data_IF_493606545000
#
_entry.id   IF_493606545000
#
_cell.length_a   1.000
_cell.length_b   1.000
_cell.length_c   1.000
_cell.angle_alpha   90.00
_cell.angle_beta   90.00
_cell.angle_gamma   90.00
#
_symmetry.space_group_name_H-M   'P 1'
#
loop_
_entity.id
_entity.type
_entity.pdbx_description
1 polymer ?
#
# COMPACT_ATOMS: atom_id res chain seq x y z
N UNK A 1 5.53 6.76 2.37
CA UNK A 1 5.06 7.85 1.65
C UNK A 1 5.53 9.14 2.53
N UNK A 2 4.77 9.29 3.47
CA UNK A 2 4.90 10.69 4.75
C UNK A 2 6.69 11.14 5.02
N UNK A 3 7.27 10.24 4.64
CA UNK A 3 9.07 10.12 4.59
C UNK A 3 9.45 11.02 3.09
N UNK A 4 8.37 10.85 2.43
CA UNK A 4 9.28 11.07 0.77
C UNK A 4 8.99 12.34 0.93
N UNK A 5 8.29 13.48 1.26
CA UNK A 5 7.74 14.91 1.25
C UNK A 5 9.35 15.58 0.97
N UNK A 6 9.48 16.43 -0.05
CA UNK A 6 10.15 17.33 -0.20
C UNK A 6 10.98 18.14 0.87
N UNK A 7 11.90 18.20 1.26
CA UNK A 7 12.33 19.02 2.40
C UNK A 7 12.41 18.17 3.49
N UNK A 8 11.46 17.11 4.17
CA UNK A 8 11.50 16.70 4.97
C UNK A 8 12.37 15.13 5.38
N UNK A 9 13.19 15.24 6.13
CA UNK A 9 14.00 13.84 6.23
C UNK A 9 13.63 13.87 8.12
N UNK A 10 13.42 12.50 8.55
CA UNK A 10 13.05 12.13 9.52
C UNK A 10 13.99 11.40 9.79
N UNK A 11 14.56 11.42 10.99
CA UNK A 11 15.23 10.82 12.22
C UNK A 11 15.03 9.54 13.18
N UNK A 12 15.81 8.71 13.09
CA UNK A 12 14.74 7.56 14.03
C UNK A 12 14.30 8.04 15.16
N UNK A 13 14.98 9.14 16.04
CA UNK A 13 14.14 9.22 16.76
C UNK A 13 12.47 10.11 16.45
N UNK A 14 12.29 10.88 15.10
CA UNK A 14 11.07 11.55 15.02
C UNK A 14 10.30 10.31 14.40
N UNK A 15 11.12 9.20 13.62
CA UNK A 15 9.97 7.78 13.38
C UNK A 15 9.43 7.39 14.58
N UNK A 16 10.12 7.03 15.98
CA UNK A 16 9.73 6.47 17.19
C UNK A 16 8.40 7.73 17.73
N UNK A 17 8.86 8.55 17.67
CA UNK A 17 7.79 9.64 18.51
C UNK A 17 6.21 9.64 17.43
N UNK A 18 6.65 9.52 16.03
CA UNK A 18 5.58 9.83 15.12
C UNK A 18 5.00 8.28 15.58
N UNK A 19 5.40 7.60 15.35
CA UNK A 19 4.87 5.69 15.42
C UNK A 19 4.18 5.56 16.62
N UNK A 20 4.66 5.93 17.61
CA UNK A 20 4.25 6.39 19.04
C UNK A 20 2.88 6.53 19.24
N UNK A 21 3.05 7.88 18.27
CA UNK A 21 1.82 8.67 18.29
C UNK A 21 0.34 8.36 17.87
N UNK A 22 0.93 7.84 16.52
CA UNK A 22 0.00 7.19 15.45
C UNK A 22 -0.52 5.74 16.23
N UNK A 23 0.54 4.88 17.11
CA UNK A 23 -0.17 3.68 17.90
C UNK A 23 -1.51 4.08 19.09
N UNK A 24 -1.05 5.29 19.57
CA UNK A 24 -2.18 6.02 20.34
C UNK A 24 -3.32 6.52 19.44
N UNK A 25 -2.97 7.41 18.43
CA UNK A 25 -4.34 7.20 17.62
C UNK A 25 -4.81 6.19 17.64
N UNK A 26 -4.70 5.31 17.62
CA UNK A 26 -5.63 3.87 17.31
C UNK A 26 -5.51 3.48 15.67
N UNK A 27 -4.86 4.25 14.78
CA UNK A 27 -4.69 2.73 13.94
C UNK A 27 -4.14 1.84 13.57
N UNK A 28 -4.90 0.99 12.32
CA UNK A 28 -4.64 -0.43 12.20
C UNK A 28 -3.45 -0.54 12.25
N UNK A 29 -2.47 -0.01 10.74
CA UNK A 29 -0.97 -0.21 10.77
C UNK A 29 -0.27 1.16 10.65
N UNK A 30 0.81 1.19 11.01
CA UNK A 30 2.08 2.02 10.59
C UNK A 30 3.12 1.63 9.97
N UNK A 31 3.17 2.39 8.61
CA UNK A 31 4.35 1.83 7.74
C UNK A 31 5.14 2.44 8.08
N UNK A 32 6.70 1.97 8.51
CA UNK A 32 7.63 2.96 8.73
C UNK A 32 8.57 2.96 7.87
N UNK A 33 8.44 2.79 6.83
CA UNK A 33 9.59 2.68 5.69
C UNK A 33 10.08 1.13 5.03
N UNK A 34 11.20 1.45 4.40
CA UNK A 34 11.80 0.15 4.09
C UNK A 34 13.14 -0.05 4.31
N UNK A 35 13.41 -1.19 5.32
CA UNK A 35 14.46 -1.91 5.85
C UNK A 35 15.44 -2.57 4.84
N UNK A 36 16.65 -2.08 4.59
CA UNK A 36 17.14 -2.59 3.66
C UNK A 36 17.71 -1.38 2.80
N UNK A 37 16.55 -0.30 2.50
CA UNK A 37 16.35 0.41 1.95
C UNK A 37 17.40 2.03 1.92
N UNK A 38 18.00 1.95 3.12
CA UNK A 38 18.92 2.99 4.03
C UNK A 38 19.02 2.61 5.57
N UNK A 39 19.80 3.23 5.91
CA UNK A 39 20.27 2.99 7.37
C UNK A 39 19.60 3.36 8.51
N UNK A 40 18.63 4.25 7.99
CA UNK A 40 17.65 5.33 8.90
C UNK A 40 16.47 4.01 9.08
N UNK A 41 16.25 3.45 7.98
CA UNK A 41 14.51 2.86 8.15
C UNK A 41 15.56 0.97 8.82
N UNK A 42 16.21 0.89 8.14
CA UNK A 42 17.28 -0.49 9.07
C UNK A 42 17.02 -0.67 10.54
N UNK A 43 17.54 0.56 10.81
CA UNK A 43 17.97 0.90 12.29
C UNK A 43 16.42 0.40 13.05
N UNK A 44 15.41 1.62 12.51
CA UNK A 44 13.82 1.65 12.92
C UNK A 44 13.58 0.28 12.95
N UNK A 45 13.54 -1.23 12.04
CA UNK A 45 12.80 -1.74 12.12
C UNK A 45 13.32 -3.08 12.67
N UNK A 46 15.27 -2.70 13.55
CA UNK A 46 15.46 -3.93 14.27
C UNK A 46 14.93 -3.41 15.51
N UNK A 47 14.38 -2.31 16.09
CA UNK A 47 14.15 -2.33 17.22
C UNK A 47 12.29 -3.05 17.22
N UNK A 48 11.78 -3.14 18.98
CA UNK A 48 10.79 -3.43 19.26
C UNK A 48 9.93 -2.16 19.56
N UNK A 49 9.06 -1.81 19.14
CA UNK A 49 8.16 -0.38 19.26
C UNK A 49 7.41 -0.83 20.33
N UNK A 50 6.71 -1.72 20.93
CA UNK A 50 5.69 -2.18 21.59
C UNK A 50 4.65 -1.65 21.62
N UNK A 51 3.68 -1.36 20.43
CA UNK A 51 2.46 -0.80 20.21
C UNK A 51 1.70 -1.84 20.56
N UNK A 52 0.26 -1.04 20.93
CA UNK A 52 -0.78 -1.85 21.79
C UNK A 52 -1.53 -2.08 20.62
N UNK A 53 -1.92 -0.70 19.76
CA UNK A 53 -2.97 -1.11 18.56
C UNK A 53 -2.76 -1.37 17.53
N UNK A 54 -1.59 -0.42 16.71
CA UNK A 54 -1.16 -1.22 15.40
C UNK A 54 -0.42 -2.04 15.18
N UNK A 55 -0.37 -2.35 14.09
CA UNK A 55 0.62 -3.67 13.70
C UNK A 55 1.91 -2.62 12.70
N UNK A 56 3.23 -2.91 13.47
CA UNK A 56 4.39 -2.29 12.05
C UNK A 56 4.09 -3.08 10.66
N UNK A 57 4.44 -2.28 9.82
CA UNK A 57 4.50 -2.84 8.22
C UNK A 57 5.75 -2.23 7.58
N UNK A 58 6.40 -3.23 6.92
CA UNK A 58 7.59 -3.44 6.66
C UNK A 58 6.87 -3.01 5.01
N UNK A 59 7.55 -1.48 4.20
CA UNK A 59 7.12 -1.54 2.93
C UNK A 59 8.46 -2.12 1.93
N UNK A 60 8.13 -2.36 0.85
CA UNK A 60 8.87 -3.06 -0.41
C UNK A 60 8.34 -3.43 -1.43
N UNK A 61 8.87 -3.74 -2.73
CA UNK A 61 8.98 -4.29 -3.84
C UNK A 61 8.67 -5.71 -4.15
N UNK A 62 7.64 -6.34 -4.76
CA UNK A 62 7.80 -7.56 -5.20
C UNK A 62 9.28 -7.53 -5.67
N UNK A 63 9.82 -9.15 -6.05
CA UNK A 63 10.99 -9.77 -5.88
C UNK A 63 11.46 -9.15 -7.25
N UNK A 64 12.66 -9.21 -7.95
CA UNK A 64 13.04 -8.92 -9.13
C UNK A 64 13.48 -10.05 -9.81
N UNK A 65 13.16 -9.90 -11.30
CA UNK A 65 12.91 -11.30 -12.32
C UNK A 65 14.36 -12.45 -11.65
N UNK A 66 15.65 -11.92 -11.84
CA UNK A 66 17.09 -12.48 -11.60
C UNK A 66 17.18 -13.10 -10.53
N UNK A 67 16.11 -12.62 -9.25
CA UNK A 67 16.08 -13.89 -7.99
C UNK A 67 14.56 -14.52 -7.70
N UNK A 68 14.93 -15.66 -7.56
CA UNK A 68 13.54 -16.24 -6.44
C UNK A 68 13.42 -15.21 -5.64
N UNK A 69 11.96 -16.02 -4.68
CA UNK A 69 11.56 -15.21 -3.97
C UNK A 69 12.85 -15.19 -2.75
N UNK A 70 13.04 -16.80 -2.33
CA UNK A 70 13.75 -16.94 -1.65
C UNK A 70 14.95 -16.31 -1.31
N UNK A 71 15.51 -16.13 -2.34
CA UNK A 71 16.89 -15.27 -2.75
C UNK A 71 17.31 -13.69 -2.83
N UNK A 72 15.98 -13.22 -3.16
CA UNK A 72 15.65 -12.09 -2.86
C UNK A 72 16.45 -10.99 -1.69
N UNK A 73 17.32 -10.31 -1.85
CA UNK A 73 17.97 -9.58 -0.73
C UNK A 73 17.22 -8.35 -0.06
N UNK A 74 16.25 -8.11 -0.64
CA UNK A 74 14.88 -7.23 -0.37
C UNK A 74 14.24 -7.85 0.41
N UNK A 75 13.55 -8.80 0.03
CA UNK A 75 12.47 -9.52 0.56
C UNK A 75 13.12 -10.55 1.98
N UNK A 76 14.19 -10.43 1.67
CA UNK A 76 14.87 -11.39 3.08
C UNK A 76 15.12 -10.19 3.98
N UNK A 77 14.91 -8.70 3.84
CA UNK A 77 15.30 -7.95 4.61
C UNK A 77 14.13 -7.37 5.50
N UNK A 78 13.02 -7.53 4.49
CA UNK A 78 11.61 -7.68 4.88
C UNK A 78 11.16 -8.65 5.83
N UNK A 79 11.44 -9.70 5.75
CA UNK A 79 11.20 -11.03 6.29
C UNK A 79 11.88 -10.94 7.60
N UNK A 80 12.92 -10.37 7.67
CA UNK A 80 14.09 -10.46 9.27
C UNK A 80 13.69 -9.11 9.72
N UNK A 81 12.95 -8.46 9.11
CA UNK A 81 12.24 -7.08 9.89
C UNK A 81 11.50 -7.14 11.35
N UNK A 82 11.85 -6.50 12.44
CA UNK A 82 10.62 -6.89 13.43
C UNK A 82 9.25 -6.49 13.18
N UNK A 83 9.04 -6.28 11.92
CA UNK A 83 7.62 -5.57 11.42
C UNK A 83 6.66 -7.25 11.52
N UNK A 84 5.42 -7.00 12.02
CA UNK A 84 4.21 -7.69 11.85
C UNK A 84 3.48 -8.19 10.51
N UNK A 85 3.60 -7.09 9.68
CA UNK A 85 3.30 -7.08 8.22
C UNK A 85 4.17 -6.49 7.40
N UNK A 86 3.85 -6.96 5.90
CA UNK A 86 4.61 -6.31 4.82
C UNK A 86 4.24 -6.23 3.50
N UNK A 87 4.30 -4.66 3.19
CA UNK A 87 3.20 -4.14 2.13
C UNK A 87 4.54 -4.19 0.62
N UNK A 88 3.94 -4.93 -0.11
CA UNK A 88 4.40 -4.55 -1.38
C UNK A 88 4.36 -4.34 -2.13
N UNK A 89 4.78 -3.20 -3.06
CA UNK A 89 4.12 -2.48 -4.04
C UNK A 89 4.68 -3.03 -5.52
N UNK A 90 3.73 -3.32 -6.25
CA UNK A 90 3.33 -3.87 -8.01
C UNK A 90 3.27 -3.42 -8.84
N UNK A 91 3.96 -3.53 -9.96
CA UNK A 91 3.07 -2.41 -11.13
C UNK A 91 1.95 -3.48 -11.95
N UNK A 92 0.72 -2.93 -11.91
CA UNK A 92 -0.77 -2.88 -12.21
C UNK A 92 -1.31 -2.48 -13.36
N UNK A 93 -0.54 -1.97 -14.32
CA UNK A 93 -0.11 -0.85 -15.76
C UNK A 93 0.49 -1.59 -16.71
N UNK A 94 0.11 -2.68 -17.80
CA UNK A 94 0.54 -3.11 -18.58
C UNK A 94 1.91 -2.11 -19.19
N UNK A 95 1.79 -0.95 -19.05
CA UNK A 95 2.11 0.17 -19.78
C UNK A 95 3.89 0.32 -18.68
N UNK A 96 2.94 0.37 -17.33
CA UNK A 96 4.05 0.50 -16.37
C UNK A 96 5.04 -0.68 -16.39
N UNK A 97 4.89 -1.95 -16.71
CA UNK A 97 5.82 -3.42 -16.50
C UNK A 97 6.95 -3.34 -17.87
N UNK A 98 6.25 -2.80 -19.09
CA UNK A 98 7.20 -2.64 -20.27
C UNK A 98 7.64 -1.76 -19.86
N UNK A 99 8.01 -0.23 -19.50
CA UNK A 99 8.62 0.75 -20.06
C UNK A 99 9.54 1.17 -18.38
N UNK A 100 9.13 0.64 -17.19
CA UNK A 100 9.64 0.62 -15.45
C UNK A 100 10.67 -0.27 -15.38
N UNK A 101 9.81 -2.04 -15.76
CA UNK A 101 10.48 -3.07 -15.40
C UNK A 101 11.11 -3.76 -16.40
N UNK A 102 10.45 -3.64 -18.14
CA UNK A 102 11.54 -4.26 -19.03
C UNK A 102 11.20 -5.70 -19.06
N UNK A 103 9.80 -6.26 -18.47
CA UNK A 103 9.81 -7.42 -18.29
C UNK A 103 8.15 -8.32 -19.30
N UNK A 104 8.08 -9.32 -19.42
CA UNK A 104 6.40 -9.33 -19.82
C UNK A 104 5.30 -9.18 -18.48
N UNK A 105 4.51 -9.48 -19.04
CA UNK A 105 3.05 -8.69 -18.08
C UNK A 105 3.07 -10.19 -17.82
N UNK A 106 2.96 -11.48 -17.76
CA UNK A 106 3.21 -12.54 -17.39
C UNK A 106 4.66 -12.98 -16.02
N UNK A 107 5.32 -12.29 -16.95
CA UNK A 107 6.64 -12.59 -15.66
C UNK A 107 6.29 -11.59 -14.24
N UNK A 108 5.49 -10.58 -14.87
CA UNK A 108 4.99 -9.80 -13.80
C UNK A 108 4.49 -10.28 -12.24
N UNK A 109 3.05 -11.16 -13.40
CA UNK A 109 2.23 -11.66 -12.37
C UNK A 109 3.01 -12.83 -11.35
N UNK A 110 3.42 -13.60 -12.13
CA UNK A 110 4.75 -14.08 -11.13
C UNK A 110 5.41 -13.99 -10.15
N UNK A 111 6.28 -12.70 -10.86
CA UNK A 111 6.71 -11.87 -9.20
C UNK A 111 6.21 -11.60 -8.36
N UNK A 112 4.59 -10.94 -8.49
CA UNK A 112 4.18 -10.50 -7.63
C UNK A 112 2.95 -11.91 -6.60
N UNK A 113 2.94 -13.36 -7.20
CA UNK A 113 2.48 -14.46 -6.85
C UNK A 113 3.20 -14.85 -5.79
N UNK A 114 4.25 -14.81 -6.56
CA UNK A 114 5.92 -15.81 -5.45
C UNK A 114 6.28 -14.82 -4.31
N UNK A 115 6.54 -13.53 -4.83
CA UNK A 115 6.84 -12.33 -3.19
C UNK A 115 5.95 -12.53 -2.01
N UNK A 116 3.98 -12.76 -2.75
CA UNK A 116 3.06 -12.77 -1.69
C UNK A 116 2.99 -14.27 -1.08
N UNK A 117 3.81 -15.23 -1.72
CA UNK A 117 3.75 -16.62 -1.40
C UNK A 117 4.69 -16.96 -0.12
N UNK A 118 5.84 -16.18 -0.37
CA UNK A 118 7.14 -16.24 0.24
C UNK A 118 6.50 -15.26 1.39
N UNK A 119 6.08 -14.15 1.12
CA UNK A 119 6.34 -13.13 2.43
C UNK A 119 4.91 -13.97 3.58
N UNK A 120 3.99 -14.26 3.12
CA UNK A 120 3.00 -15.29 3.69
C UNK A 120 3.43 -16.43 4.92
N UNK A 121 4.20 -17.51 3.78
CA UNK A 121 5.10 -18.60 4.44
C UNK A 121 6.00 -18.06 5.52
N UNK A 122 6.53 -16.67 5.43
CA UNK A 122 7.54 -16.59 6.43
C UNK A 122 6.68 -16.33 8.02
N UNK A 123 5.44 -16.26 7.90
CA UNK A 123 4.48 -15.76 8.87
C UNK A 123 3.79 -14.59 9.45
N UNK A 124 4.19 -13.19 8.11
CA UNK A 124 4.01 -12.57 8.42
C UNK A 124 2.77 -12.06 7.72
N UNK A 125 1.98 -11.05 8.31
CA UNK A 125 0.87 -10.70 7.12
C UNK A 125 1.26 -9.91 6.06
N UNK A 126 0.48 -10.12 5.04
CA UNK A 126 0.52 -9.50 3.67
C UNK A 126 -0.18 -8.26 3.52
N UNK A 127 0.67 -7.34 2.71
CA UNK A 127 -0.38 -6.74 1.98
C UNK A 127 0.33 -5.95 0.48
N UNK A 128 -0.78 -5.75 -0.81
CA UNK A 128 -0.08 -5.76 -1.99
C UNK A 128 -1.18 -4.16 -2.69
N UNK A 129 0.04 -3.35 -2.37
CA UNK A 129 -0.14 -2.21 -3.30
C UNK A 129 -0.16 -2.25 -4.52
N UNK A 130 -1.24 -1.94 -5.54
CA UNK A 130 -1.42 -2.41 -6.94
C UNK A 130 -1.21 -1.17 -7.33
N UNK A 131 0.54 -0.85 -7.78
CA UNK A 131 0.84 0.54 -8.05
C UNK A 131 0.40 0.56 -9.42
N UNK A 132 -0.32 2.07 -10.14
CA UNK A 132 -0.81 2.36 -10.81
C UNK A 132 -2.05 1.68 -11.46
N UNK A 133 -3.06 1.04 -10.30
CA UNK A 133 -4.07 0.08 -10.62
C UNK A 133 -5.17 1.16 -11.53
N UNK A 134 -5.44 2.36 -11.07
CA UNK A 134 -6.79 3.04 -11.54
C UNK A 134 -6.63 3.17 -13.12
N UNK A 135 -5.19 3.72 -13.61
CA UNK A 135 -4.83 4.14 -15.04
C UNK A 135 -4.35 2.42 -15.20
N UNK A 136 -3.92 1.56 -14.84
CA UNK A 136 -4.25 0.44 -15.98
C UNK A 136 -5.08 -0.33 -15.26
N UNK A 137 -6.32 0.11 -14.59
CA UNK A 137 -7.41 -0.75 -15.04
C UNK A 137 -8.33 0.07 -16.12
N UNK A 138 -8.19 1.26 -16.36
CA UNK A 138 -9.03 1.91 -17.93
C UNK A 138 -7.96 1.98 -18.92
N UNK A 139 -6.78 1.50 -18.57
CA UNK A 139 -6.46 0.97 -19.96
C UNK A 139 -6.45 -0.77 -20.22
N UNK A 140 -6.06 -1.86 -19.60
CA UNK A 140 -6.24 -2.74 -19.58
C UNK A 140 -6.70 -3.69 -18.29
N UNK A 141 -8.36 -3.48 -17.98
CA UNK A 141 -9.07 -4.07 -16.75
C UNK A 141 -8.56 -5.64 -16.34
N UNK A 142 -8.63 -6.47 -17.68
CA UNK A 142 -8.71 -7.75 -17.04
C UNK A 142 -6.77 -7.93 -16.73
N UNK A 143 -5.69 -7.16 -17.25
CA UNK A 143 -4.19 -6.99 -16.97
C UNK A 143 -4.71 -6.68 -15.54
N UNK A 144 -5.03 -5.82 -15.13
CA UNK A 144 -5.10 -5.45 -13.85
C UNK A 144 -5.80 -5.54 -12.78
N UNK A 145 -6.93 -6.56 -13.35
CA UNK A 145 -7.61 -7.59 -12.74
C UNK A 145 -6.82 -9.08 -11.79
N UNK A 146 -6.14 -9.25 -13.48
CA UNK A 146 -4.86 -10.42 -13.59
C UNK A 146 -4.14 -10.06 -11.57
N UNK A 147 -3.28 -8.84 -11.63
CA UNK A 147 -2.07 -8.60 -11.38
C UNK A 147 -3.25 -8.91 -8.91
N UNK A 148 -3.88 -8.41 -9.15
CA UNK A 148 -4.95 -8.13 -7.83
C UNK A 148 -4.50 -9.46 -7.36
N UNK A 149 -5.66 -10.48 -8.12
CA UNK A 149 -5.50 -11.86 -8.03
C UNK A 149 -4.47 -13.04 -7.64
N UNK A 150 -3.13 -12.41 -8.61
CA UNK A 150 -2.01 -13.04 -8.16
C UNK A 150 -1.27 -12.79 -6.95
N UNK A 151 -1.93 -11.86 -6.22
CA UNK A 151 -1.55 -11.71 -4.61
C UNK A 151 -3.02 -11.53 -3.47
N UNK A 152 -4.00 -11.71 -4.20
CA UNK A 152 -4.83 -12.19 -3.34
C UNK A 152 -4.99 -14.35 -3.36
N UNK A 153 -5.45 -14.50 -4.74
CA UNK A 153 -5.14 -16.01 -4.43
C UNK A 153 -3.89 -16.90 -3.40
N UNK A 154 -3.19 -16.21 -3.53
CA UNK A 154 -2.45 -16.02 -2.68
C UNK A 154 -2.45 -16.14 -1.02
N UNK A 155 -3.24 -15.33 -0.73
CA UNK A 155 -3.54 -15.02 0.96
C UNK A 155 -3.08 -13.48 1.45
N UNK A 156 -2.94 -13.00 0.46
CA UNK A 156 -3.09 -10.98 0.89
C UNK A 156 -4.07 -11.05 1.59
N UNK A 157 -3.96 -10.57 3.03
CA UNK A 157 -4.83 -9.82 3.72
C UNK A 157 -5.79 -8.61 3.21
N UNK A 158 -4.69 -7.86 2.74
CA UNK A 158 -5.63 -6.21 1.68
C UNK A 158 -4.47 -6.26 0.35
N UNK A 159 -5.74 -5.95 -0.26
CA UNK A 159 -5.39 -5.63 -1.98
C UNK A 159 -5.59 -4.31 -1.96
N UNK A 160 -4.74 -3.53 -2.25
CA UNK A 160 -4.85 -1.92 -2.17
C UNK A 160 -4.74 -1.56 -3.29
N UNK A 161 -5.82 -0.81 -3.88
CA UNK A 161 -5.91 0.19 -5.37
C UNK A 161 -4.83 1.43 -5.30
N UNK A 162 -4.44 1.76 -5.71
CA UNK A 162 -3.79 2.96 -5.77
C UNK A 162 -3.88 3.67 -6.85
N UNK A 163 -4.13 4.92 -6.72
CA UNK A 163 -4.37 5.90 -7.64
C UNK A 163 -2.44 6.65 -7.55
N UNK A 164 -1.83 6.15 -7.99
CA UNK A 164 -0.48 6.48 -8.05
C UNK A 164 -0.07 8.04 -8.54
N UNK A 165 -0.88 8.04 -9.90
CA UNK A 165 -0.61 9.41 -10.01
C UNK A 165 -1.68 10.50 -10.12
N UNK A 166 -2.95 10.23 -8.62
CA UNK A 166 -3.62 11.42 -8.37
C UNK A 166 -4.44 11.71 -9.25
N UNK A 167 -4.87 11.05 -10.53
CA UNK A 167 -5.36 11.92 -11.33
C UNK A 167 -6.98 11.16 -11.47
N UNK A 168 -7.46 10.44 -10.59
CA UNK A 168 -8.68 9.42 -11.03
C UNK A 168 -9.71 10.35 -9.96
N UNK A 169 -11.13 10.69 -10.70
CA UNK A 169 -11.93 11.42 -9.97
C UNK A 169 -12.89 10.30 -9.04
N UNK A 170 -13.54 11.29 -8.25
CA UNK A 170 -14.04 9.95 -7.24
C UNK A 170 -15.30 9.14 -7.41
N UNK A 171 -16.00 9.56 -8.86
CA UNK A 171 -17.12 8.64 -9.59
C UNK A 171 -16.37 7.58 -10.75
N UNK A 172 -15.02 7.78 -10.79
CA UNK A 172 -14.15 6.92 -11.64
C UNK A 172 -13.88 5.55 -10.42
N UNK A 173 -13.65 6.11 -9.57
CA UNK A 173 -13.16 5.35 -8.05
C UNK A 173 -14.57 4.14 -7.77
N UNK A 174 -15.67 5.54 -7.09
CA UNK A 174 -16.58 4.59 -7.00
C UNK A 174 -17.27 3.30 -7.78
N UNK A 175 -16.96 3.79 -9.31
CA UNK A 175 -17.09 2.43 -10.39
C UNK A 175 -16.68 1.64 -10.41
N UNK A 176 -15.17 2.01 -10.43
CA UNK A 176 -14.21 0.86 -10.74
C UNK A 176 -14.04 -0.20 -9.06
N UNK A 177 -14.68 0.66 -8.41
CA UNK A 177 -13.87 -0.39 -7.07
C UNK A 177 -15.33 -1.07 -6.66
N UNK A 178 -16.26 -0.53 -6.59
CA UNK A 178 -17.73 -1.03 -6.84
C UNK A 178 -18.11 -2.40 -7.94
N UNK A 179 -16.68 -2.37 -9.29
CA UNK A 179 -16.66 -3.20 -9.90
C UNK A 179 -15.28 -4.44 -9.56
N UNK A 180 -14.82 -4.12 -8.71
CA UNK A 180 -13.61 -4.72 -7.96
C UNK A 180 -14.24 -5.37 -7.24
N UNK A 181 -15.19 -5.16 -6.09
CA UNK A 181 -15.66 -5.50 -5.17
C UNK A 181 -16.67 -7.17 -5.45
N UNK A 182 -16.53 -7.40 -6.93
CA UNK A 182 -17.38 -8.75 -7.45
C UNK A 182 -16.56 -9.74 -7.39
N UNK A 183 -15.00 -9.40 -7.30
CA UNK A 183 -14.00 -10.18 -7.44
C UNK A 183 -13.11 -10.44 -6.44
N UNK A 184 -13.14 -9.59 -5.75
CA UNK A 184 -12.58 -9.53 -4.41
C UNK A 184 -13.08 -8.80 -3.16
N UNK A 185 -13.71 -9.49 -2.24
CA UNK A 185 -14.30 -9.28 -1.22
C UNK A 185 -14.27 -7.27 -0.24
N UNK A 186 -15.18 -6.93 -0.71
CA UNK A 186 -14.48 -5.39 0.49
C UNK A 186 -14.11 -5.33 1.41
N UNK A 187 -14.20 -6.14 2.37
CA UNK A 187 -13.35 -6.58 3.63
C UNK A 187 -11.85 -6.73 3.31
N UNK A 188 -11.32 -6.83 1.65
CA UNK A 188 -9.94 -7.25 1.86
C UNK A 188 -9.65 -6.56 0.95
N UNK A 189 -10.50 -5.24 0.55
CA UNK A 189 -9.87 -3.93 -0.07
C UNK A 189 -9.87 -2.84 0.63
N UNK A 190 -8.77 -2.22 -0.25
CA UNK A 190 -8.04 -1.01 0.07
C UNK A 190 -7.81 -0.07 -0.24
N UNK A 191 -7.91 1.37 -0.36
CA UNK A 191 -7.19 2.31 -1.25
C UNK A 191 -6.06 3.33 -1.05
N UNK A 192 -4.98 3.38 -1.77
CA UNK A 192 -3.93 4.42 -1.87
C UNK A 192 -3.99 5.32 -2.57
N UNK A 193 -4.56 6.73 -1.99
CA UNK A 193 -4.62 7.85 -3.33
C UNK A 193 -3.62 8.92 -2.80
N UNK A 194 -2.85 9.46 -4.09
CA UNK A 194 -2.13 10.71 -4.29
C UNK A 194 -3.00 12.15 -4.36
N UNK A 195 -2.54 12.91 -4.26
CA UNK A 195 -3.48 14.53 -3.79
C UNK A 195 -2.67 15.46 -5.46
N UNK A 196 -2.38 14.78 -6.02
CA UNK A 196 -2.12 15.96 -7.56
C UNK A 196 -3.75 16.39 -8.09
N UNK A 197 -4.50 15.69 -7.85
CA UNK A 197 -6.05 16.66 -8.01
C UNK A 197 -6.80 17.29 -6.91
N UNK A 198 -6.19 17.15 -6.06
CA UNK A 198 -6.67 17.28 -4.33
C UNK A 198 -8.24 16.80 -4.03
N UNK A 199 -7.97 15.42 -5.06
CA UNK A 199 -9.15 14.25 -4.75
C UNK A 199 -8.93 13.22 -3.61
N UNK A 200 -7.42 13.18 -2.86
CA UNK A 200 -7.40 12.00 -2.26
C UNK A 200 -8.15 11.59 -1.26
N UNK A 201 -8.69 12.52 -0.08
CA UNK A 201 -9.54 12.67 0.45
C UNK A 201 -10.99 11.89 -0.46
N UNK A 202 -11.58 12.53 -1.11
CA UNK A 202 -12.80 12.39 -1.70
C UNK A 202 -12.79 10.82 -2.76
N UNK A 203 -11.42 10.77 -2.76
CA UNK A 203 -11.18 9.38 -3.46
C UNK A 203 -11.23 8.03 -2.34
N UNK A 204 -10.71 8.32 -1.31
CA UNK A 204 -10.58 7.45 -0.34
C UNK A 204 -12.13 7.17 0.58
N UNK A 205 -13.08 8.29 0.34
CA UNK A 205 -14.40 8.23 0.58
C UNK A 205 -15.45 7.76 -0.35
N UNK A 206 -15.31 7.90 -1.46
CA UNK A 206 -15.66 6.99 -2.42
C UNK A 206 -15.16 5.48 -2.33
N UNK A 207 -14.18 5.47 -2.27
CA UNK A 207 -13.72 3.74 -2.08
C UNK A 207 -14.11 2.90 -1.36
N UNK A 208 -14.34 4.03 0.24
CA UNK A 208 -15.09 3.44 1.45
C UNK A 208 -16.77 2.86 0.74
N UNK A 209 -17.15 4.02 0.34
CA UNK A 209 -18.84 4.19 0.22
C UNK A 209 -19.10 3.05 -1.17
N UNK A 210 -18.01 2.53 -2.17
CA UNK A 210 -18.07 1.37 -2.56
C UNK A 210 -17.88 0.10 -2.02
N UNK A 211 -17.00 0.17 -1.30
CA UNK A 211 -17.15 -1.45 -0.62
C UNK A 211 -15.69 -1.23 0.06
N UNK A 212 -14.61 -0.82 -0.30
CA UNK A 212 -13.04 -0.84 0.32
C UNK A 212 -13.24 -0.49 2.07
N UNK A 213 -12.25 -1.41 2.70
CA UNK A 213 -12.32 -1.39 4.31
C UNK A 213 -11.21 -1.13 4.50
N UNK A 214 -10.43 -0.51 3.71
CA UNK A 214 -9.00 0.21 4.30
C UNK A 214 -8.71 1.28 3.51
N UNK A 215 -7.86 1.88 4.41
CA UNK A 215 -7.48 3.58 3.75
C UNK A 215 -6.10 3.30 3.90
N UNK A 216 -5.19 3.75 2.91
CA UNK A 216 -3.44 4.02 3.19
C UNK A 216 -3.55 6.13 3.29
N UNK A 217 -3.14 6.82 3.86
CA UNK A 217 -3.04 7.68 4.26
C UNK A 217 -1.97 8.44 4.99
N UNK A 218 -1.73 9.09 5.17
CA UNK A 218 -1.06 10.39 6.07
C UNK A 218 -1.24 11.19 6.89
N UNK A 219 -0.62 11.46 7.95
CA UNK A 219 -0.88 13.07 8.93
C UNK A 219 -0.29 14.03 8.24
N UNK A 220 -2.04 15.05 8.02
CA UNK A 220 -1.93 16.39 7.03
C UNK A 220 -1.64 16.55 5.86
N UNK A 221 -1.86 14.80 5.21
CA UNK A 221 -1.92 14.47 3.80
C UNK A 221 0.14 14.98 3.27
N UNK A 222 1.11 14.78 4.08
CA UNK A 222 2.35 14.37 3.42
C UNK A 222 2.57 13.55 2.51
N UNK A 223 3.45 13.67 1.41
CA UNK A 223 4.10 12.65 0.73
C UNK A 223 4.83 13.12 -0.12
N UNK A 224 4.88 12.81 -1.30
CA UNK A 224 5.54 12.46 -2.31
C UNK A 224 4.54 13.70 -3.65
N UNK A 225 5.35 14.67 -4.13
CA UNK A 225 4.62 15.08 -4.80
C UNK A 225 3.61 16.43 -4.60
N UNK A 226 2.37 15.91 -4.51
CA UNK A 226 1.11 16.87 -3.93
C UNK A 226 0.42 16.38 -2.66
N UNK A 227 1.06 15.40 -2.11
CA UNK A 227 1.07 14.70 -0.86
C UNK A 227 -0.29 13.26 -1.21
N UNK A 228 -0.52 12.58 0.25
CA UNK A 228 -1.45 11.99 0.22
C UNK A 228 -2.92 12.09 0.41
N UNK A 229 -4.00 11.00 0.83
CA UNK A 229 -5.42 11.24 1.82
C UNK A 229 -4.41 11.93 3.26
N UNK A 230 -5.24 13.13 2.83
CA UNK A 230 -4.78 13.41 4.65
C UNK A 230 -5.54 12.84 5.28
N UNK A 231 -5.27 12.31 6.62
CA UNK A 231 -5.75 11.55 7.69
C UNK A 231 -6.63 12.37 8.59
N UNK A 232 -6.22 13.27 8.70
CA UNK A 232 -6.68 14.24 10.01
C UNK A 232 -8.47 14.56 9.19
N UNK A 233 -8.45 14.45 7.94
CA UNK A 233 -9.94 14.75 7.18
C UNK A 233 -10.34 13.70 6.91
N UNK A 234 -10.41 12.55 6.66
CA UNK A 234 -10.67 10.73 6.88
C UNK A 234 -10.91 10.70 7.69
N UNK A 235 -10.43 10.55 9.38
CA UNK A 235 -10.77 9.95 10.01
C UNK A 235 -12.25 10.49 10.54
N UNK A 236 -12.24 12.04 10.58
CA UNK A 236 -13.50 12.83 11.76
C UNK A 236 -14.68 12.60 10.53
N UNK A 237 -14.30 12.18 9.34
CA UNK A 237 -15.65 12.14 8.41
C UNK A 237 -15.73 11.06 8.31
N UNK A 238 -15.10 9.71 8.73
CA UNK A 238 -15.53 8.38 8.77
C UNK A 238 -16.18 8.65 10.20
N UNK A 239 -15.93 8.95 11.04
CA UNK A 239 -16.37 8.40 12.69
C UNK A 239 -17.81 9.32 12.68
N UNK A 240 -18.03 10.69 12.21
CA UNK A 240 -18.90 11.44 12.37
C UNK A 240 -19.80 11.46 11.57
N UNK A 241 -19.60 10.71 10.30
CA UNK A 241 -20.81 11.03 9.22
C UNK A 241 -21.72 9.54 8.97
N UNK A 242 -23.11 9.76 9.34
CA UNK A 242 -23.59 8.62 9.64
C UNK A 242 -23.52 7.89 8.11
N UNK A 243 -23.45 8.39 6.97
CA UNK A 243 -23.27 7.35 5.81
C UNK A 243 -21.92 6.22 5.87
N UNK A 244 -20.62 6.57 7.01
CA UNK A 244 -20.03 5.51 6.87
C UNK A 244 -20.27 4.53 8.01
N UNK A 245 -21.21 4.39 9.39
CA UNK A 245 -21.61 4.60 10.71
C UNK A 245 -22.18 3.02 10.52
#
# INVERSE_FOLDING_TARGET
DGAQTQGVDFSIDDKEKISAALDALGVDYIEGGWPGANPTDTEFFNKDHGFKNAKLTAFGMTKKLEHSAENDPMLASLINSKSSSVCLFGKSWDFQVDVALGITNEQNLENISESAKHIISSGKEFMFDAEHFFDGYKSNPDYALKCLKSAYDQGARWIVLCDTNGGTLPHEVTKIVSEITKHIPGENLGIHAHNDTENAVANSLAAVQAGARQIQGTINGLGERCGNANLMSLIPSLFLKKDFS
#
